data_IF_758882546092
#
_entry.id   IF_758882546092
#
_cell.length_a   1.000
_cell.length_b   1.000
_cell.length_c   1.000
_cell.angle_alpha   90.00
_cell.angle_beta   90.00
_cell.angle_gamma   90.00
#
_symmetry.space_group_name_H-M   'P 1'
#
loop_
_entity.id
_entity.type
_entity.pdbx_description
1 polymer ?
#
# COMPACT_ATOMS: atom_id res chain seq x y z
N UNK A 1 4.93 4.20 -9.47
CA UNK A 1 5.11 3.58 -10.64
C UNK A 1 6.84 2.68 -10.52
N UNK A 2 6.87 3.53 -9.61
CA UNK A 2 8.69 2.61 -9.41
C UNK A 2 8.70 1.02 -8.65
N UNK A 3 7.30 0.22 -8.42
CA UNK A 3 7.39 -1.00 -7.10
C UNK A 3 8.28 -1.57 -8.27
N UNK A 4 8.90 -2.30 -7.20
CA UNK A 4 9.70 -3.60 -7.71
C UNK A 4 9.01 -5.19 -7.83
N UNK A 5 9.25 -5.96 -8.80
CA UNK A 5 8.44 -7.39 -8.73
C UNK A 5 10.19 -7.92 -9.00
N UNK A 6 9.35 -9.40 -8.55
CA UNK A 6 10.33 -10.60 -8.89
C UNK A 6 9.33 -11.12 -9.77
N UNK A 7 10.10 -11.44 -11.05
CA UNK A 7 9.47 -12.54 -11.75
C UNK A 7 10.48 -14.09 -12.05
N UNK A 8 9.61 -14.94 -11.12
CA UNK A 8 9.95 -16.35 -11.46
C UNK A 8 9.05 -17.39 -12.51
N UNK A 9 9.96 -17.66 -13.30
CA UNK A 9 9.50 -18.61 -14.50
C UNK A 9 9.76 -19.50 -14.85
N UNK A 10 8.99 -20.57 -14.54
CA UNK A 10 9.19 -22.03 -14.47
C UNK A 10 10.28 -22.85 -13.82
N UNK A 11 9.83 -21.87 -12.17
CA UNK A 11 10.19 -22.12 -10.84
C UNK A 11 10.70 -23.79 -11.00
N UNK A 12 12.12 -24.28 -10.20
CA UNK A 12 12.65 -25.91 -10.21
C UNK A 12 12.39 -26.63 -11.49
N UNK A 13 12.49 -25.91 -12.93
CA UNK A 13 12.45 -26.96 -14.07
C UNK A 13 13.95 -26.35 -14.55
N UNK A 14 14.20 -27.00 -16.00
CA UNK A 14 15.21 -26.63 -16.73
C UNK A 14 15.32 -25.26 -17.06
N UNK A 15 14.21 -24.56 -17.38
CA UNK A 15 14.66 -22.75 -17.96
C UNK A 15 14.03 -22.10 -17.08
N UNK A 16 14.87 -22.26 -15.91
CA UNK A 16 14.29 -21.51 -14.46
C UNK A 16 14.73 -20.08 -14.44
N UNK A 17 14.26 -18.85 -14.08
CA UNK A 17 14.50 -17.42 -14.50
C UNK A 17 13.98 -16.62 -13.46
N UNK A 18 14.58 -16.08 -12.59
CA UNK A 18 14.37 -14.98 -11.10
C UNK A 18 14.76 -13.70 -11.79
N UNK A 19 14.49 -12.70 -11.88
CA UNK A 19 14.45 -11.61 -12.67
C UNK A 19 13.56 -10.53 -11.65
N UNK A 20 14.87 -9.50 -10.87
CA UNK A 20 13.92 -8.39 -10.07
C UNK A 20 14.34 -7.12 -11.24
N UNK A 21 13.05 -6.01 -11.18
CA UNK A 21 12.71 -5.55 -11.79
C UNK A 21 11.89 -4.74 -11.41
N UNK A 22 11.41 -3.64 -12.03
CA UNK A 22 11.01 -2.56 -11.56
C UNK A 22 9.27 -2.82 -12.70
N UNK A 23 8.04 -2.87 -12.10
CA UNK A 23 6.57 -3.08 -13.02
C UNK A 23 7.16 -2.31 -14.17
N UNK A 24 7.25 -1.49 -14.13
CA UNK A 24 7.20 -0.72 -15.71
C UNK A 24 8.07 -0.97 -16.74
N UNK A 25 9.13 -2.01 -16.42
CA UNK A 25 10.12 -2.78 -17.30
C UNK A 25 9.90 -4.44 -17.20
N UNK A 26 8.69 -4.51 -17.21
CA UNK A 26 8.38 -6.09 -17.53
C UNK A 26 7.67 -6.15 -18.93
N UNK A 27 6.98 -5.54 -19.46
CA UNK A 27 6.83 -5.63 -20.61
C UNK A 27 8.03 -5.66 -21.73
N UNK A 28 8.77 -4.80 -21.40
CA UNK A 28 10.12 -4.69 -22.32
C UNK A 28 10.87 -5.78 -22.10
N UNK A 29 10.89 -6.41 -20.98
CA UNK A 29 11.92 -7.79 -20.79
C UNK A 29 11.45 -8.71 -20.88
N UNK A 30 9.72 -9.08 -20.93
CA UNK A 30 8.71 -10.03 -21.34
C UNK A 30 9.30 -10.32 -23.03
N UNK A 31 8.80 -9.19 -24.03
CA UNK A 31 9.24 -8.78 -24.98
C UNK A 31 10.50 -9.23 -25.75
N UNK A 32 11.59 -9.13 -25.03
CA UNK A 32 12.83 -8.97 -25.80
C UNK A 32 13.64 -10.62 -25.97
N UNK A 33 12.81 -11.46 -25.11
CA UNK A 33 13.00 -12.68 -25.45
C UNK A 33 11.18 -14.01 -26.28
N UNK A 34 11.05 -13.99 -27.35
CA UNK A 34 10.12 -14.95 -27.21
C UNK A 34 9.87 -16.37 -26.61
N UNK A 35 10.94 -16.88 -26.08
CA UNK A 35 11.00 -17.84 -24.69
C UNK A 35 10.12 -17.72 -23.61
N UNK A 36 10.63 -16.03 -23.12
CA UNK A 36 9.61 -15.58 -21.95
C UNK A 36 8.27 -15.41 -22.28
N UNK A 37 7.51 -15.54 -23.36
CA UNK A 37 6.29 -15.47 -23.91
C UNK A 37 5.47 -16.98 -22.79
N UNK A 38 6.29 -17.62 -22.63
CA UNK A 38 5.70 -19.14 -23.17
C UNK A 38 5.78 -19.68 -21.20
N UNK A 39 5.49 -20.86 -20.84
CA UNK A 39 5.44 -21.51 -19.35
C UNK A 39 4.59 -20.83 -18.65
N UNK A 40 4.96 -20.94 -17.46
CA UNK A 40 4.35 -20.53 -15.93
C UNK A 40 5.16 -19.66 -15.30
N UNK A 41 4.68 -18.54 -14.79
CA UNK A 41 5.17 -17.53 -13.93
C UNK A 41 4.31 -17.44 -12.51
N UNK A 42 5.20 -17.05 -11.74
CA UNK A 42 5.10 -16.61 -9.97
C UNK A 42 5.49 -14.63 -10.31
N UNK A 43 4.70 -14.20 -9.93
CA UNK A 43 4.95 -12.47 -9.49
C UNK A 43 4.73 -12.18 -8.27
N UNK A 44 6.31 -11.68 -7.19
CA UNK A 44 6.40 -11.61 -6.69
C UNK A 44 6.55 -9.77 -6.27
N UNK A 45 5.01 -8.75 -6.29
CA UNK A 45 5.07 -7.46 -6.19
C UNK A 45 5.67 -7.20 -4.69
N UNK A 46 6.47 -6.06 -5.02
CA UNK A 46 6.93 -5.33 -3.98
C UNK A 46 5.47 -4.98 -3.38
N UNK A 47 5.25 -4.53 -1.97
CA UNK A 47 4.18 -4.01 -1.10
C UNK A 47 4.06 -2.69 -1.80
N UNK A 48 2.51 -2.28 -1.58
CA UNK A 48 2.38 -0.26 -2.12
C UNK A 48 3.26 0.52 -1.28
N UNK A 49 4.24 0.26 -0.61
CA UNK A 49 4.73 1.34 0.41
C UNK A 49 3.31 1.73 1.21
N UNK A 50 3.69 2.37 2.35
CA UNK A 50 2.90 3.03 3.20
C UNK A 50 2.52 4.27 2.57
N UNK A 51 1.42 4.51 2.04
CA UNK A 51 0.97 5.66 0.90
C UNK A 51 1.52 7.12 0.90
N UNK A 52 3.01 6.83 0.23
CA UNK A 52 3.71 7.81 0.57
C UNK A 52 2.94 9.19 0.06
N UNK A 53 2.88 10.34 0.64
CA UNK A 53 2.42 11.27 0.28
C UNK A 53 1.89 11.69 -1.45
N UNK A 54 0.31 11.82 -1.25
CA UNK A 54 0.16 11.54 -2.49
C UNK A 54 -0.82 13.50 -1.69
N UNK A 55 -0.75 13.56 -0.28
CA UNK A 55 -0.73 15.09 0.13
C UNK A 55 0.60 15.06 1.76
N UNK A 56 1.28 15.59 1.81
CA UNK A 56 2.05 15.96 2.71
C UNK A 56 1.16 15.96 4.08
N UNK A 57 0.08 16.15 3.99
CA UNK A 57 -0.55 16.49 5.21
C UNK A 57 -1.87 15.94 5.50
N UNK A 58 -2.52 15.44 3.82
CA UNK A 58 -3.22 14.42 4.53
C UNK A 58 -3.42 12.74 4.61
N UNK A 59 -4.40 12.89 6.13
CA UNK A 59 -4.53 11.60 6.62
C UNK A 59 -5.27 10.62 5.48
N UNK A 60 -4.58 9.17 5.83
CA UNK A 60 -5.30 7.99 5.04
C UNK A 60 -6.76 8.11 4.78
N UNK A 61 -7.40 8.17 4.01
CA UNK A 61 -8.73 8.00 3.53
C UNK A 61 -10.39 6.86 4.41
N UNK A 62 -9.19 5.70 4.43
CA UNK A 62 -9.38 4.49 5.33
C UNK A 62 -9.65 4.88 6.95
N UNK A 63 -8.45 5.62 7.26
CA UNK A 63 -7.99 6.31 9.05
C UNK A 63 -9.03 7.39 9.23
N UNK A 64 -9.44 8.08 7.92
CA UNK A 64 -10.38 9.06 8.63
C UNK A 64 -11.95 7.87 8.27
N UNK A 65 -12.37 7.36 7.69
CA UNK A 65 -13.32 6.97 7.50
C UNK A 65 -13.70 6.57 8.97
N UNK A 66 -12.52 5.49 9.60
CA UNK A 66 -12.22 4.77 10.84
C UNK A 66 -12.42 5.56 12.15
N UNK A 67 -12.14 6.72 12.06
CA UNK A 67 -11.94 8.28 12.89
C UNK A 67 -13.25 8.23 13.10
N UNK A 68 -13.63 9.02 11.92
CA UNK A 68 -15.43 9.28 11.68
C UNK A 68 -16.87 8.81 12.50
N UNK A 69 -16.45 7.24 12.40
CA UNK A 69 -17.25 6.14 12.79
C UNK A 69 -16.89 6.12 14.57
N UNK A 70 -15.85 6.42 14.92
CA UNK A 70 -14.98 5.99 16.22
C UNK A 70 -15.46 6.97 16.97
N UNK A 71 -15.48 8.53 16.56
CA UNK A 71 -16.13 9.87 16.97
C UNK A 71 -17.74 9.88 17.47
N UNK A 72 -18.29 9.04 16.73
CA UNK A 72 -19.64 8.55 16.91
C UNK A 72 -19.74 8.22 18.61
N UNK A 73 -19.07 7.42 18.64
CA UNK A 73 -19.34 6.56 19.91
C UNK A 73 -18.27 7.00 21.10
N UNK A 74 -16.73 7.46 21.16
CA UNK A 74 -15.87 7.58 21.55
C UNK A 74 -15.70 9.29 21.73
N UNK A 75 -15.11 9.69 22.83
CA UNK A 75 -14.06 10.94 23.03
C UNK A 75 -13.15 10.88 21.96
N UNK A 76 -12.26 12.14 21.81
CA UNK A 76 -11.68 12.22 20.76
C UNK A 76 -10.51 11.45 20.71
N UNK A 77 -9.41 11.81 21.88
CA UNK A 77 -8.21 10.83 22.34
C UNK A 77 -8.88 9.55 22.60
N UNK A 78 -9.56 8.95 22.41
CA UNK A 78 -9.98 7.41 22.55
C UNK A 78 -10.23 6.87 21.38
N UNK A 79 -10.42 7.66 20.49
CA UNK A 79 -11.27 7.39 18.85
C UNK A 79 -10.03 7.66 18.09
N UNK A 80 -8.59 8.91 18.23
CA UNK A 80 -7.72 8.73 17.69
C UNK A 80 -6.73 7.36 17.87
N UNK A 81 -6.54 7.42 19.12
CA UNK A 81 -5.85 6.01 19.90
C UNK A 81 -5.86 4.80 19.10
N UNK A 82 -7.42 4.18 19.05
CA UNK A 82 -8.04 3.13 18.22
C UNK A 82 -7.67 3.42 16.88
N UNK A 83 -8.25 4.61 16.51
CA UNK A 83 -7.84 4.89 15.20
C UNK A 83 -6.76 4.60 14.58
N UNK A 84 -5.47 4.74 14.96
CA UNK A 84 -4.19 4.60 14.74
C UNK A 84 -3.71 3.29 15.15
N UNK A 85 -4.77 2.19 15.82
CA UNK A 85 -4.13 1.14 16.24
C UNK A 85 -4.43 -0.16 15.21
N UNK A 86 -5.69 0.55 14.53
CA UNK A 86 -6.49 -0.32 13.17
C UNK A 86 -5.88 -0.10 11.95
N UNK A 87 -5.68 1.51 11.92
CA UNK A 87 -5.04 1.83 10.86
C UNK A 87 -3.44 1.80 10.44
N UNK A 88 -2.63 1.95 11.31
CA UNK A 88 -0.95 2.10 11.31
C UNK A 88 -0.88 3.90 10.59
N UNK A 89 -1.79 4.19 11.26
CA UNK A 89 -2.05 5.45 10.97
C UNK A 89 -1.19 6.68 12.00
N UNK A 90 -0.46 8.04 12.33
CA UNK A 90 0.08 8.29 12.72
C UNK A 90 -0.82 8.75 14.20
N UNK A 91 -0.99 9.21 15.16
CA UNK A 91 -1.90 8.98 16.31
C UNK A 91 -2.17 10.42 16.28
N UNK A 92 -1.35 11.13 16.35
CA UNK A 92 -0.90 12.74 16.64
C UNK A 92 -1.91 13.38 15.37
N UNK A 93 -1.31 13.17 14.29
CA UNK A 93 -2.43 13.56 12.85
C UNK A 93 -3.80 13.12 13.29
N UNK A 94 -4.38 11.68 13.61
CA UNK A 94 -5.52 11.49 14.33
C UNK A 94 -6.47 12.27 14.96
N UNK A 95 -5.67 12.69 15.96
CA UNK A 95 -6.14 12.97 17.06
C UNK A 95 -6.57 14.93 16.40
N UNK A 96 -5.47 15.44 16.34
CA UNK A 96 -5.43 16.71 15.52
C UNK A 96 -7.23 17.05 14.78
N UNK A 97 -7.03 15.86 13.42
CA UNK A 97 -8.30 15.65 12.59
C UNK A 97 -9.15 15.80 13.47
N UNK A 98 -9.16 15.17 14.81
CA UNK A 98 -10.64 14.56 15.23
C UNK A 98 -10.94 15.82 16.17
N UNK A 99 -10.19 16.85 16.58
CA UNK A 99 -10.51 17.93 17.22
C UNK A 99 -11.21 18.99 16.68
N UNK A 100 -10.38 19.01 14.95
CA UNK A 100 -11.10 19.94 14.03
C UNK A 100 -12.73 19.29 13.47
N UNK A 101 -12.73 18.01 13.57
CA UNK A 101 -14.15 17.29 13.60
C UNK A 101 -15.32 17.97 14.29
N UNK A 102 -14.80 17.69 15.89
CA UNK A 102 -15.68 18.22 16.75
C UNK A 102 -16.10 19.70 17.30
N UNK A 103 -15.19 20.46 16.56
CA UNK A 103 -15.64 21.89 16.60
C UNK A 103 -16.02 21.83 15.00
N UNK A 104 -16.41 21.59 13.88
CA UNK A 104 -17.28 21.31 12.70
C UNK A 104 -18.66 21.04 13.35
N UNK A 105 -19.12 20.25 14.59
CA UNK A 105 -20.30 20.02 15.39
C UNK A 105 -20.88 20.72 16.07
#
# INVERSE_FOLDING_TARGET
PSRRMLVGRELTKLFEQAETMTVTAGPDWLKADPAREKGEFVLVVEGAGKAGNADAGAVDPQAVRVLDLLLQELPAKRAAKLGAAITGADTAALYALALQRRAQD
#
